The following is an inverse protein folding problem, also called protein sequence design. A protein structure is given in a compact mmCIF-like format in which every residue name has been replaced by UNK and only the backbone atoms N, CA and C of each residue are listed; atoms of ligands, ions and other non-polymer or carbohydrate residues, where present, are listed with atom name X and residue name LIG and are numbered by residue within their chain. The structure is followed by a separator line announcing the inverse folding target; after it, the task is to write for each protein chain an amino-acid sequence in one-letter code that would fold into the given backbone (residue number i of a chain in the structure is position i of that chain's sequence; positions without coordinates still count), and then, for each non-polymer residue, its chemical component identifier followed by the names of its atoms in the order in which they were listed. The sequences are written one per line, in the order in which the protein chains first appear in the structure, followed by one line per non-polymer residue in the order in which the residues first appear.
data_IF_047449064590
#
_entry.id   IF_047449064590
#
_cell.length_a   1.000
_cell.length_b   1.000
_cell.length_c   1.000
_cell.angle_alpha   90.00
_cell.angle_beta   90.00
_cell.angle_gamma   90.00
#
_symmetry.space_group_name_H-M   'P 1'
#
loop_
_entity.id
_entity.type
_entity.pdbx_description
1 polymer ?
#
# COMPACT_ATOMS: atom_id res chain seq x y z
N UNK A 1 45.19 9.21 44.11
CA UNK A 1 45.61 8.71 42.86
C UNK A 1 45.32 9.16 41.38
N UNK A 2 46.70 10.19 40.95
CA UNK A 2 46.84 10.74 39.32
C UNK A 2 46.57 9.27 38.55
N UNK A 3 46.61 9.11 37.22
CA UNK A 3 46.98 9.92 36.10
C UNK A 3 45.97 9.82 34.89
N UNK A 4 46.31 11.10 33.93
CA UNK A 4 46.11 10.75 32.42
C UNK A 4 44.86 10.33 31.13
N UNK A 5 44.92 10.39 30.34
CA UNK A 5 44.01 10.88 28.99
C UNK A 5 44.09 10.07 27.92
N UNK A 6 43.78 9.78 27.19
CA UNK A 6 43.45 9.50 25.55
C UNK A 6 42.75 9.46 25.38
N UNK A 7 42.09 10.08 24.38
CA UNK A 7 42.40 10.98 23.25
C UNK A 7 42.91 10.24 21.77
N UNK A 8 42.33 10.54 20.57
CA UNK A 8 42.28 10.38 19.29
C UNK A 8 41.40 9.19 18.74
N UNK A 9 41.28 9.08 17.32
CA UNK A 9 40.90 10.29 16.12
C UNK A 9 40.30 9.37 14.89
N UNK A 10 39.58 10.16 14.18
CA UNK A 10 39.26 10.25 12.40
C UNK A 10 38.89 8.51 11.90
N UNK A 11 38.05 9.22 11.41
CA UNK A 11 37.82 8.39 10.21
C UNK A 11 36.42 9.21 9.11
N UNK A 12 36.88 10.35 8.26
CA UNK A 12 35.46 10.67 7.39
C UNK A 12 35.70 10.23 6.16
N UNK A 13 34.99 9.78 5.60
CA UNK A 13 35.37 9.29 4.23
C UNK A 13 34.20 9.37 3.82
N UNK A 14 34.64 10.74 2.92
CA UNK A 14 34.01 11.27 1.45
C UNK A 14 34.11 10.73 -0.02
N UNK A 15 33.10 9.39 -0.33
CA UNK A 15 33.05 9.10 -1.23
C UNK A 15 32.09 10.04 -2.37
N UNK A 16 32.63 10.98 -3.09
CA UNK A 16 32.05 11.81 -4.24
C UNK A 16 31.87 10.40 -5.12
N UNK A 17 30.77 10.11 -5.77
CA UNK A 17 30.60 9.94 -7.20
C UNK A 17 30.05 10.83 -7.85
N UNK A 18 30.13 10.92 -8.93
CA UNK A 18 29.69 12.20 -10.08
C UNK A 18 29.10 11.86 -11.31
N UNK A 19 28.24 12.51 -12.02
CA UNK A 19 27.45 12.28 -13.59
C UNK A 19 26.63 11.41 -13.90
N UNK A 20 25.33 11.95 -13.94
CA UNK A 20 24.44 10.56 -14.45
C UNK A 20 22.83 11.84 -14.95
N UNK A 21 23.77 12.84 -15.88
CA UNK A 21 22.27 13.56 -15.98
C UNK A 21 21.50 13.00 -17.30
N UNK A 22 20.49 12.62 -17.21
CA UNK A 22 19.60 12.11 -17.99
C UNK A 22 18.48 12.98 -18.51
N UNK A 23 18.91 14.06 -19.49
CA UNK A 23 17.53 14.85 -19.45
C UNK A 23 16.48 13.68 -20.55
N UNK A 24 15.57 13.47 -20.26
CA UNK A 24 14.16 12.61 -20.74
C UNK A 24 13.46 13.93 -21.67
N UNK A 25 13.85 13.78 -23.25
CA UNK A 25 13.09 15.00 -23.55
C UNK A 25 11.41 15.13 -23.47
N UNK A 26 10.68 15.99 -23.36
CA UNK A 26 9.30 16.36 -23.60
C UNK A 26 9.19 15.87 -24.90
N UNK A 27 8.27 15.28 -25.43
CA UNK A 27 7.40 15.43 -26.43
C UNK A 27 6.30 14.12 -26.84
N UNK A 28 5.55 13.73 -26.72
CA UNK A 28 4.24 13.05 -27.11
C UNK A 28 2.86 13.63 -26.89
N UNK A 29 2.54 15.08 -27.73
CA UNK A 29 1.41 15.06 -28.11
C UNK A 29 0.37 14.09 -28.85
N UNK A 30 -0.27 13.29 -28.52
CA UNK A 30 -1.01 12.49 -29.13
C UNK A 30 -2.37 13.11 -29.03
N UNK A 31 -2.98 14.04 -30.55
CA UNK A 31 -3.64 14.64 -30.75
C UNK A 31 -4.47 13.33 -31.65
N UNK A 32 -5.73 12.94 -30.38
CA UNK A 32 -6.29 12.13 -30.71
C UNK A 32 -7.63 12.73 -31.55
N UNK A 33 -7.92 12.57 -33.54
CA UNK A 33 -8.01 12.91 -34.54
C UNK A 33 -9.94 12.42 -34.25
N UNK A 34 -10.72 13.29 -34.00
CA UNK A 34 -12.42 13.50 -34.66
C UNK A 34 -12.36 12.42 -35.05
N UNK A 35 -12.69 10.98 -35.34
CA UNK A 35 -13.72 9.95 -35.86
C UNK A 35 -15.23 10.46 -35.49
N UNK A 36 -15.94 11.11 -36.74
CA UNK A 36 -17.11 11.80 -36.89
C UNK A 36 -17.43 10.26 -37.62
N UNK A 37 -18.35 9.59 -36.62
CA UNK A 37 -19.35 8.05 -36.78
C UNK A 37 -20.48 8.25 -37.62
N UNK A 38 -20.96 7.72 -38.76
CA UNK A 38 -21.60 8.25 -39.42
C UNK A 38 -22.96 7.20 -38.96
N UNK A 39 -23.69 8.61 -38.73
CA UNK A 39 -24.70 8.27 -38.52
C UNK A 39 -25.93 7.63 -39.37
N UNK A 40 -26.11 6.08 -38.95
CA UNK A 40 -26.77 5.06 -39.67
C UNK A 40 -28.40 5.19 -39.20
N UNK A 41 -29.37 5.53 -39.54
CA UNK A 41 -30.71 5.45 -39.00
C UNK A 41 -30.97 3.75 -39.05
N UNK A 42 -31.53 3.27 -38.54
CA UNK A 42 -32.13 1.88 -38.32
C UNK A 42 -33.51 1.90 -37.99
N UNK A 43 -34.10 1.04 -38.98
CA UNK A 43 -35.68 1.45 -38.53
C UNK A 43 -35.94 0.49 -37.01
N UNK A 44 -37.25 0.67 -36.55
CA UNK A 44 -37.58 0.27 -34.87
C UNK A 44 -38.33 -1.44 -35.00
N UNK A 45 -37.79 -2.57 -34.64
CA UNK A 45 -37.77 -3.71 -34.47
C UNK A 45 -38.65 -3.53 -33.18
N UNK A 46 -39.85 -3.98 -32.95
CA UNK A 46 -40.30 -4.56 -31.59
C UNK A 46 -39.35 -6.06 -30.74
N UNK A 47 -38.61 -5.57 -30.05
CA UNK A 47 -38.41 -6.68 -29.06
C UNK A 47 -38.41 -6.16 -27.72
N UNK A 48 -39.01 -7.21 -26.53
CA UNK A 48 -39.29 -7.69 -25.59
C UNK A 48 -38.55 -6.89 -24.30
N UNK A 49 -39.04 -6.39 -23.36
CA UNK A 49 -38.66 -5.97 -22.18
C UNK A 49 -38.03 -7.19 -21.93
N UNK A 50 -36.57 -7.01 -22.03
CA UNK A 50 -35.06 -7.95 -21.57
C UNK A 50 -35.31 -7.02 -20.33
N UNK A 51 -35.12 -7.03 -18.96
CA UNK A 51 -34.99 -6.02 -17.55
C UNK A 51 -33.47 -7.09 -17.67
N UNK A 52 -32.72 -6.22 -18.26
CA UNK A 52 -31.20 -6.44 -17.88
C UNK A 52 -31.21 -5.66 -16.51
N UNK A 53 -30.74 -5.80 -15.18
CA UNK A 53 -30.65 -5.51 -14.20
C UNK A 53 -29.25 -4.92 -14.36
N UNK A 54 -28.60 -4.10 -14.97
CA UNK A 54 -27.38 -3.51 -14.84
C UNK A 54 -27.37 -2.61 -13.36
N UNK A 55 -26.92 -3.55 -12.86
CA UNK A 55 -25.84 -3.28 -11.41
C UNK A 55 -25.35 -1.77 -11.98
N UNK A 56 -25.53 -0.29 -11.64
CA UNK A 56 -24.73 0.62 -12.14
C UNK A 56 -23.95 0.88 -10.57
N UNK A 57 -22.83 -0.35 -10.46
CA UNK A 57 -22.28 0.14 -9.38
C UNK A 57 -21.34 1.06 -9.61
N UNK A 58 -21.53 2.03 -8.82
CA UNK A 58 -21.18 3.30 -8.91
C UNK A 58 -19.59 3.62 -9.13
N UNK A 59 -18.77 4.31 -9.66
CA UNK A 59 -17.32 4.65 -10.07
C UNK A 59 -16.89 4.81 -8.56
N UNK A 60 -17.54 5.39 -7.35
CA UNK A 60 -17.19 5.55 -5.94
C UNK A 60 -17.53 4.31 -5.42
N UNK A 61 -17.56 3.53 -5.93
CA UNK A 61 -17.97 1.70 -5.04
C UNK A 61 -16.99 1.10 -5.75
N UNK A 62 -16.79 1.34 -6.97
CA UNK A 62 -14.93 0.69 -7.51
C UNK A 62 -14.05 1.03 -6.69
N UNK A 63 -13.79 2.65 -6.56
CA UNK A 63 -12.80 2.49 -6.09
C UNK A 63 -12.55 2.80 -4.45
N UNK A 64 -13.79 2.14 -4.32
CA UNK A 64 -13.97 1.73 -2.47
C UNK A 64 -12.45 0.82 -1.53
N UNK A 65 -11.80 1.22 -0.84
CA UNK A 65 -10.78 -0.62 -0.42
C UNK A 65 -11.44 -0.98 0.41
N UNK A 66 -13.07 -0.35 1.03
CA UNK A 66 -13.80 -1.19 1.49
C UNK A 66 -13.97 -2.81 1.41
N UNK A 67 -13.93 -3.79 2.38
CA UNK A 67 -14.65 -5.25 1.65
C UNK A 67 -13.34 -6.09 0.75
N UNK A 68 -12.68 -5.65 0.83
CA UNK A 68 -11.35 -6.31 -0.09
C UNK A 68 -9.95 -6.89 0.54
N UNK A 69 -9.27 -7.70 0.12
CA UNK A 69 -8.47 -8.20 0.07
C UNK A 69 -7.38 -7.86 -0.80
N UNK A 70 -6.43 -7.74 0.06
CA UNK A 70 -5.04 -6.45 -0.21
C UNK A 70 -3.42 -7.70 -0.01
N UNK A 71 -2.62 -7.62 -1.21
CA UNK A 71 -1.46 -7.36 -0.84
C UNK A 71 -0.47 -6.73 -0.37
N UNK A 72 -0.09 -6.31 1.12
CA UNK A 72 0.54 -5.18 1.34
C UNK A 72 2.23 -5.52 1.51
N UNK A 73 3.17 -4.93 0.65
CA UNK A 73 4.52 -4.97 -0.06
C UNK A 73 4.93 -3.57 1.23
N UNK A 74 5.72 -4.46 1.92
CA UNK A 74 6.74 -3.17 2.57
C UNK A 74 8.30 -3.23 2.28
N UNK A 75 8.74 -2.00 2.33
CA UNK A 75 9.95 -1.89 2.42
C UNK A 75 10.88 -1.24 2.89
N UNK A 76 10.91 -1.41 3.97
CA UNK A 76 11.68 -0.39 5.42
C UNK A 76 13.40 -1.25 5.32
N UNK A 77 13.88 0.37 5.49
CA UNK A 77 15.21 0.68 4.91
C UNK A 77 16.04 -0.71 3.77
N UNK A 78 16.43 -1.50 4.39
CA UNK A 78 16.84 -2.87 3.57
C UNK A 78 15.85 -4.31 3.52
N UNK A 79 15.18 -3.92 4.28
CA UNK A 79 14.43 -5.62 4.92
C UNK A 79 12.78 -5.18 3.98
N UNK A 80 12.34 -6.38 3.55
CA UNK A 80 11.11 -6.68 2.47
C UNK A 80 10.14 -7.76 3.37
N UNK A 81 8.95 -7.26 3.05
CA UNK A 81 7.69 -7.97 3.50
C UNK A 81 6.81 -7.72 2.76
N UNK A 82 5.97 -9.10 2.85
CA UNK A 82 4.57 -8.82 2.38
C UNK A 82 3.82 -9.46 2.91
N UNK A 83 2.56 -9.14 3.38
CA UNK A 83 1.15 -9.25 4.31
C UNK A 83 0.04 -9.29 3.65
N UNK A 84 -0.48 -10.47 3.73
CA UNK A 84 -2.56 -10.60 3.39
C UNK A 84 -2.98 -9.09 4.53
N UNK A 85 -3.74 -8.52 3.40
CA UNK A 85 -4.93 -7.77 4.70
C UNK A 85 -6.04 -7.72 3.85
N UNK A 86 -7.37 -7.77 4.65
CA UNK A 86 -8.52 -7.54 4.61
C UNK A 86 -8.64 -6.20 5.04
N UNK A 87 -9.38 -5.09 4.21
CA UNK A 87 -10.22 -3.97 4.94
C UNK A 87 -11.60 -4.00 5.13
N UNK A 88 -11.73 -4.26 6.30
CA UNK A 88 -12.91 -3.94 7.08
C UNK A 88 -13.88 -2.79 6.60
N UNK A 89 -15.15 -2.56 6.16
CA UNK A 89 -15.90 -1.37 5.71
C UNK A 89 -16.14 -0.82 7.26
N UNK A 90 -16.23 -0.79 8.40
CA UNK A 90 -16.20 -0.40 10.04
C UNK A 90 -14.42 0.84 10.16
N UNK A 91 -13.58 0.38 9.20
CA UNK A 91 -11.99 0.98 9.32
C UNK A 91 -11.50 0.05 9.89
N UNK A 92 -11.53 -1.23 10.31
CA UNK A 92 -10.93 -2.09 10.62
C UNK A 92 -9.79 -2.62 9.73
N UNK A 93 -8.32 -2.84 9.87
CA UNK A 93 -7.43 -4.01 9.08
C UNK A 93 -7.65 -5.54 9.69
N UNK A 94 -7.98 -6.49 9.01
CA UNK A 94 -7.27 -7.47 9.44
C UNK A 94 -6.53 -7.69 8.99
N UNK A 95 -5.07 -8.36 9.72
CA UNK A 95 -3.46 -8.72 9.04
C UNK A 95 -3.94 -10.29 9.14
N UNK A 96 -3.48 -10.67 8.02
CA UNK A 96 -3.24 -12.20 7.75
C UNK A 96 -2.09 -12.79 7.62
N UNK A 97 -1.80 -13.81 6.72
CA UNK A 97 -0.46 -14.25 7.08
C UNK A 97 0.65 -13.24 6.22
N UNK A 98 2.07 -13.46 7.08
CA UNK A 98 3.10 -12.42 6.79
C UNK A 98 4.59 -13.61 6.36
N UNK A 99 5.11 -12.81 5.69
CA UNK A 99 6.70 -13.43 5.32
C UNK A 99 7.73 -12.90 6.27
N UNK A 100 7.14 -11.77 7.02
CA UNK A 100 8.01 -11.00 7.66
C UNK A 100 8.29 -11.64 9.33
N UNK A 101 9.00 -10.81 10.22
CA UNK A 101 9.20 -11.03 11.52
C UNK A 101 7.62 -11.80 11.88
N UNK A 102 7.55 -12.75 12.83
CA UNK A 102 6.87 -13.64 13.72
C UNK A 102 6.11 -12.43 14.63
N UNK A 103 5.09 -12.25 14.66
CA UNK A 103 4.04 -11.37 15.08
C UNK A 103 3.38 -11.89 16.13
N UNK A 104 3.23 -11.42 17.66
CA UNK A 104 2.64 -12.31 18.72
C UNK A 104 0.83 -11.31 19.25
N UNK A 105 0.93 -10.54 18.27
CA UNK A 105 -0.37 -9.78 18.33
C UNK A 105 -0.25 -8.59 17.43
N UNK A 106 -1.25 -8.11 16.83
CA UNK A 106 -1.95 -7.41 15.53
C UNK A 106 -2.90 -6.48 16.11
N UNK A 107 -3.23 -5.09 15.50
CA UNK A 107 -4.27 -4.47 14.91
C UNK A 107 -4.14 -3.51 13.97
N UNK A 108 -4.95 -3.10 13.75
CA UNK A 108 -5.18 -2.13 12.88
C UNK A 108 -6.22 -1.37 12.32
N UNK A 109 -6.32 -0.43 11.95
CA UNK A 109 -7.45 0.71 11.45
C UNK A 109 -7.01 1.03 10.07
N UNK A 110 -7.79 1.69 9.33
CA UNK A 110 -7.74 2.18 8.29
C UNK A 110 -8.55 3.75 7.80
N UNK A 111 -8.40 4.49 7.04
CA UNK A 111 -9.60 5.65 6.71
C UNK A 111 -9.26 6.23 5.34
N UNK A 112 -10.10 6.84 4.70
CA UNK A 112 -9.54 7.60 3.46
C UNK A 112 -9.90 9.07 3.51
N UNK A 113 -9.36 10.24 3.00
CA UNK A 113 -9.98 11.37 3.42
C UNK A 113 -11.07 11.80 2.49
N UNK A 114 -11.83 13.01 3.33
CA UNK A 114 -13.04 13.16 2.35
C UNK A 114 -13.37 13.32 0.89
N UNK A 115 -12.28 13.66 0.38
CA UNK A 115 -12.19 13.70 -1.15
C UNK A 115 -12.02 12.42 -1.95
N UNK A 116 -11.53 11.15 -1.18
CA UNK A 116 -11.22 10.01 -1.71
C UNK A 116 -10.07 10.12 -2.27
N UNK A 117 -9.11 10.96 -1.92
CA UNK A 117 -7.62 10.96 -2.89
C UNK A 117 -6.96 10.22 -1.67
N UNK A 118 -6.60 10.27 -0.58
CA UNK A 118 -5.44 10.20 0.44
C UNK A 118 -5.98 8.98 1.12
N UNK A 119 -5.06 7.77 1.41
CA UNK A 119 -5.69 6.60 1.94
C UNK A 119 -4.65 6.80 3.07
N UNK A 120 -4.86 6.40 4.59
CA UNK A 120 -4.14 6.71 5.99
C UNK A 120 -4.67 5.23 6.67
N UNK A 121 -3.77 4.19 6.70
CA UNK A 121 -3.60 3.28 7.74
C UNK A 121 -2.59 3.27 8.97
N UNK A 122 -3.30 2.50 9.84
CA UNK A 122 -2.06 2.46 11.00
C UNK A 122 -2.21 0.80 11.41
N UNK A 123 -0.90 0.12 11.56
CA UNK A 123 -0.73 -0.88 11.75
C UNK A 123 0.42 -0.58 13.05
N UNK A 124 -0.29 -1.43 14.39
CA UNK A 124 0.74 -1.75 15.37
C UNK A 124 0.60 -3.39 15.13
N UNK A 125 2.12 -3.55 15.27
CA UNK A 125 2.49 -5.30 15.46
C UNK A 125 3.23 -5.14 17.21
N UNK A 126 2.88 -6.06 17.58
CA UNK A 126 3.35 -6.73 18.95
C UNK A 126 4.79 -8.10 18.31
N UNK A 127 5.54 -7.63 19.01
CA UNK A 127 6.75 -8.54 18.99
C UNK A 127 7.28 -9.33 20.26
N UNK A 128 7.72 -10.64 19.93
CA UNK A 128 8.16 -11.26 21.21
C UNK A 128 9.71 -11.95 20.78
N UNK A 129 10.60 -11.27 21.88
CA UNK A 129 11.98 -11.51 21.22
C UNK A 129 12.04 -12.90 22.07
N UNK A 130 12.55 -13.98 21.56
CA UNK A 130 12.45 -15.77 22.16
C UNK A 130 14.54 -15.33 22.27
N UNK A 131 14.91 -14.60 23.19
CA UNK A 131 16.11 -14.65 23.48
C UNK A 131 16.43 -15.58 24.85
N UNK A 132 16.97 -16.87 24.65
CA UNK A 132 17.30 -17.88 25.72
C UNK A 132 18.17 -17.54 26.81
N UNK A 133 18.91 -16.28 26.81
CA UNK A 133 19.83 -15.57 27.47
C UNK A 133 19.40 -14.12 27.89
N UNK A 134 18.69 -13.59 27.61
CA UNK A 134 18.81 -12.36 27.99
C UNK A 134 17.07 -11.84 28.44
N UNK A 135 16.62 -12.80 28.92
CA UNK A 135 14.77 -13.16 28.85
C UNK A 135 13.83 -12.78 28.01
N UNK A 136 12.72 -13.14 27.99
CA UNK A 136 11.40 -12.89 27.46
C UNK A 136 11.32 -11.06 27.42
N UNK A 137 11.34 -10.43 26.19
CA UNK A 137 10.84 -9.24 26.00
C UNK A 137 9.94 -9.06 25.12
N UNK A 138 9.23 -8.48 25.24
CA UNK A 138 8.16 -7.71 23.98
C UNK A 138 8.26 -6.33 23.36
N UNK A 139 8.27 -5.88 22.59
CA UNK A 139 8.32 -4.81 21.92
C UNK A 139 6.60 -4.40 20.70
N UNK A 140 6.94 -3.01 21.18
CA UNK A 140 5.51 -2.91 19.83
C UNK A 140 6.00 -1.71 19.56
N UNK A 141 5.99 -2.38 17.90
CA UNK A 141 5.97 -1.28 16.68
C UNK A 141 4.83 -0.66 16.39
N UNK A 142 4.36 0.48 15.58
CA UNK A 142 3.65 1.12 14.81
C UNK A 142 3.89 1.61 14.07
N UNK A 143 2.76 1.30 12.79
CA UNK A 143 3.37 2.19 11.22
C UNK A 143 2.35 2.95 11.10
N UNK A 144 2.37 3.92 10.37
CA UNK A 144 1.46 4.89 9.80
C UNK A 144 1.55 4.91 8.18
N UNK A 145 0.45 4.88 7.22
CA UNK A 145 0.97 4.04 5.96
C UNK A 145 0.18 5.23 5.29
N UNK A 146 0.76 6.41 4.77
CA UNK A 146 0.41 7.11 3.89
C UNK A 146 0.12 6.78 2.17
N UNK A 147 -0.51 7.17 1.88
CA UNK A 147 -0.32 6.69 0.04
C UNK A 147 -1.91 7.34 -0.54
N UNK A 148 -1.55 7.47 -1.86
CA UNK A 148 -2.62 7.69 -2.83
C UNK A 148 -3.28 6.51 -3.48
N UNK A 149 -4.23 6.40 -3.89
CA UNK A 149 -5.00 5.74 -5.37
C UNK A 149 -4.18 5.59 -6.44
N UNK A 150 -3.82 4.38 -6.87
CA UNK A 150 -3.13 4.17 -8.49
C UNK A 150 -3.91 3.26 -8.83
N UNK A 151 -4.36 3.19 -10.57
CA UNK A 151 -5.40 2.37 -11.09
C UNK A 151 -4.32 1.55 -12.06
N UNK A 152 -4.11 0.31 -11.45
CA UNK A 152 -3.64 -0.73 -12.39
C UNK A 152 -4.04 -1.61 -13.70
N UNK A 153 -4.58 -0.61 -14.66
CA UNK A 153 -5.58 -1.29 -15.56
C UNK A 153 -7.05 -0.70 -14.55
N UNK A 154 -7.43 -2.35 -14.36
CA UNK A 154 -8.64 -2.52 -13.99
C UNK A 154 -8.68 -2.65 -12.16
N UNK A 155 -7.28 -3.12 -11.78
CA UNK A 155 -6.63 -2.98 -10.05
C UNK A 155 -6.78 -2.02 -9.68
N UNK A 156 -7.39 -2.03 -8.47
CA UNK A 156 -6.89 -0.83 -7.22
C UNK A 156 -5.98 -1.21 -6.83
N UNK A 157 -4.88 0.05 -6.56
CA UNK A 157 -3.44 -0.35 -5.75
C UNK A 157 -3.33 1.08 -4.87
N UNK A 158 -2.57 0.60 -3.87
CA UNK A 158 -2.12 2.01 -3.15
C UNK A 158 -0.88 2.00 -2.84
N UNK A 159 0.17 3.01 -3.19
CA UNK A 159 1.37 3.28 -3.29
C UNK A 159 1.70 4.20 -2.05
N UNK A 160 2.65 4.24 -1.31
CA UNK A 160 2.76 5.69 -0.48
C UNK A 160 3.92 5.33 0.37
N UNK A 161 3.92 5.75 1.53
CA UNK A 161 5.15 6.47 2.52
C UNK A 161 5.16 5.63 3.92
N UNK A 162 6.10 5.05 4.19
CA UNK A 162 5.60 4.16 5.79
C UNK A 162 6.82 5.41 6.65
N UNK A 163 5.61 5.49 8.08
CA UNK A 163 6.03 6.32 9.12
C UNK A 163 6.08 5.68 9.80
N UNK A 164 7.06 6.13 10.67
CA UNK A 164 6.94 5.69 12.33
C UNK A 164 6.79 6.97 12.76
N UNK A 165 5.72 7.15 13.74
CA UNK A 165 5.43 8.10 15.11
C UNK A 165 5.27 8.13 16.05
N UNK A 166 6.21 8.80 16.48
CA UNK A 166 6.59 8.37 18.28
C UNK A 166 6.71 10.29 18.78
N UNK A 167 6.08 9.71 20.03
CA UNK A 167 5.90 11.48 20.77
C UNK A 167 7.07 11.88 20.73
N UNK A 168 8.35 11.51 20.78
CA UNK A 168 9.16 12.04 21.17
C UNK A 168 10.47 12.61 20.09
N UNK A 169 10.72 11.54 19.42
CA UNK A 169 11.14 11.44 17.63
C UNK A 169 10.30 12.29 16.58
N UNK A 170 8.99 12.63 17.23
CA UNK A 170 7.99 13.05 15.56
C UNK A 170 7.55 11.76 15.15
N UNK A 171 7.15 12.69 13.83
CA UNK A 171 6.84 11.95 12.21
C UNK A 171 8.27 11.89 11.70
N UNK A 172 8.72 10.61 11.74
CA UNK A 172 9.86 9.97 10.65
C UNK A 172 9.25 9.11 9.49
N UNK A 173 9.47 9.51 8.09
CA UNK A 173 9.85 8.67 7.03
C UNK A 173 10.48 7.35 7.38
N UNK A 174 10.15 6.21 7.59
CA UNK A 174 11.18 4.88 7.74
C UNK A 174 11.24 4.10 6.46
N UNK A 175 9.80 4.16 5.16
CA UNK A 175 9.82 3.01 4.31
C UNK A 175 9.11 3.58 3.39
N UNK A 176 8.56 2.60 2.19
CA UNK A 176 7.98 2.88 1.01
C UNK A 176 6.89 1.57 1.13
N UNK A 177 5.51 1.71 1.04
CA UNK A 177 4.69 0.71 0.56
C UNK A 177 3.96 0.70 -0.52
N UNK A 178 3.46 -0.74 -1.33
CA UNK A 178 2.29 -0.60 -1.84
C UNK A 178 1.45 -1.82 -1.41
N UNK A 179 -0.03 -1.53 -2.02
CA UNK A 179 -0.97 -2.69 -1.78
C UNK A 179 -1.78 -2.81 -2.91
N UNK A 180 -1.74 -4.17 -3.46
CA UNK A 180 -2.35 -4.33 -4.37
C UNK A 180 -3.78 -5.24 -4.16
N UNK A 181 -4.73 -5.13 -5.22
CA UNK A 181 -6.26 -5.63 -4.40
C UNK A 181 -5.97 -6.96 -5.13
N UNK A 182 -6.30 -7.67 -4.50
CA UNK A 182 -6.14 -9.21 -4.68
C UNK A 182 -7.70 -9.86 -4.69
N UNK A 183 -8.66 -9.36 -4.29
CA UNK A 183 -9.91 -9.63 -3.90
C UNK A 183 -10.03 -10.95 -4.96
N UNK A 184 -10.23 -10.74 -6.22
CA UNK A 184 -10.27 -11.40 -7.93
C UNK A 184 -9.85 -12.58 -7.34
N UNK A 185 -8.78 -12.69 -7.12
CA UNK A 185 -7.69 -14.23 -6.96
C UNK A 185 -7.93 -14.65 -6.01
N UNK A 186 -8.34 -14.34 -4.92
CA UNK A 186 -8.85 -15.14 -3.47
C UNK A 186 -10.42 -15.28 -3.59
N UNK A 187 -11.03 -14.96 -4.34
CA UNK A 187 -12.52 -15.76 -4.49
C UNK A 187 -12.48 -16.78 -5.37
N UNK A 188 -11.78 -16.55 -6.59
CA UNK A 188 -11.54 -17.25 -7.44
C UNK A 188 -11.60 -18.78 -6.94
N UNK A 189 -9.85 -18.76 -6.02
CA UNK A 189 -9.27 -19.89 -5.27
C UNK A 189 -10.25 -20.61 -5.04
N UNK A 190 -11.11 -19.67 -3.85
CA UNK A 190 -12.25 -20.73 -2.83
C UNK A 190 -13.26 -21.17 -3.91
N UNK A 191 -13.41 -20.79 -5.29
CA UNK A 191 -14.35 -21.30 -6.08
C UNK A 191 -14.06 -23.14 -7.03
N UNK A 192 -12.65 -23.11 -7.24
CA UNK A 192 -12.07 -24.26 -7.49
C UNK A 192 -11.71 -25.50 -6.22
N UNK A 193 -11.88 -25.07 -4.81
CA UNK A 193 -11.61 -25.71 -3.77
C UNK A 193 -12.88 -26.57 -3.81
N UNK A 194 -13.98 -26.89 -4.44
CA UNK A 194 -15.44 -27.03 -4.18
C UNK A 194 -15.70 -28.62 -5.34
#
# INVERSE_FOLDING_TARGET
MTTLSLLAASAALLCRASHGFAVVPADSQFSFTSIQQRRRKRTPSNALPMTSTDSTTSLSALISPAAKFFQLEELEDRDNSITELYLEPNGVVMVGETDGPIVKEVSGTWSTSPDGTKFIMNIRRTFESIGREIGEFSFTVERRYEGEFVFVGALVAVSGDMHNVDDMLGDMKVGWFNMLDTTDARLNREEEAF
#
